data_IF_030995839231
#
_entry.id   IF_030995839231
#
_cell.length_a   1.000
_cell.length_b   1.000
_cell.length_c   1.000
_cell.angle_alpha   90.00
_cell.angle_beta   90.00
_cell.angle_gamma   90.00
#
_symmetry.space_group_name_H-M   'P 1'
#
loop_
_entity.id
_entity.type
_entity.pdbx_description
1 polymer ?
#
# COMPACT_ATOMS: atom_id res chain seq x y z
N UNK A 1 -45.07 -21.19 -14.44
CA UNK A 1 -44.09 -21.69 -13.53
C UNK A 1 -42.68 -22.14 -14.59
N UNK A 2 -41.64 -21.72 -14.85
CA UNK A 2 -40.52 -22.15 -15.34
C UNK A 2 -40.04 -20.78 -16.33
N UNK A 3 -39.06 -20.61 -15.91
CA UNK A 3 -38.04 -19.13 -17.21
C UNK A 3 -38.19 -18.22 -16.93
N UNK A 4 -37.78 -17.89 -15.83
CA UNK A 4 -37.22 -16.63 -14.73
C UNK A 4 -35.76 -16.68 -14.22
N UNK A 5 -35.30 -17.80 -13.88
CA UNK A 5 -34.23 -18.20 -12.95
C UNK A 5 -32.52 -18.27 -13.78
N UNK A 6 -32.62 -18.43 -14.98
CA UNK A 6 -31.42 -18.52 -16.04
C UNK A 6 -30.90 -17.17 -16.28
N UNK A 7 -31.40 -15.91 -16.34
CA UNK A 7 -31.02 -14.79 -16.56
C UNK A 7 -30.00 -13.85 -15.27
N UNK A 8 -30.43 -14.61 -14.09
CA UNK A 8 -29.80 -13.33 -12.46
C UNK A 8 -28.07 -14.38 -12.54
N UNK A 9 -28.31 -15.87 -13.03
CA UNK A 9 -27.18 -17.13 -12.31
C UNK A 9 -25.71 -15.98 -13.45
N UNK A 10 -26.23 -15.47 -14.68
CA UNK A 10 -24.95 -14.46 -15.76
C UNK A 10 -24.77 -13.67 -15.46
N UNK A 11 -25.48 -12.85 -15.06
CA UNK A 11 -24.85 -11.79 -14.01
C UNK A 11 -23.86 -11.58 -13.51
N UNK A 12 -24.13 -12.51 -12.32
CA UNK A 12 -23.21 -12.82 -11.15
C UNK A 12 -21.91 -13.15 -11.49
N UNK A 13 -21.73 -14.35 -12.36
CA UNK A 13 -20.83 -14.67 -12.87
C UNK A 13 -19.72 -13.04 -13.46
N UNK A 14 -20.57 -12.66 -13.94
CA UNK A 14 -19.91 -11.28 -15.36
C UNK A 14 -19.61 -10.72 -13.97
N UNK A 15 -20.06 -10.22 -13.19
CA UNK A 15 -19.35 -9.28 -12.17
C UNK A 15 -17.99 -9.81 -11.35
N UNK A 16 -17.92 -11.17 -11.22
CA UNK A 16 -16.27 -11.41 -10.96
C UNK A 16 -15.16 -11.02 -11.66
N UNK A 17 -16.01 -10.54 -12.78
CA UNK A 17 -14.17 -11.16 -14.19
C UNK A 17 -14.24 -9.41 -14.01
N UNK A 18 -14.75 -8.73 -13.56
CA UNK A 18 -14.39 -7.05 -13.59
C UNK A 18 -13.45 -5.70 -13.28
N UNK A 19 -12.64 -7.32 -11.90
CA UNK A 19 -11.54 -6.33 -10.96
C UNK A 19 -10.31 -7.70 -11.09
N UNK A 20 -10.65 -8.84 -12.36
CA UNK A 20 -9.02 -9.31 -12.47
C UNK A 20 -7.77 -7.93 -12.74
N UNK A 21 -7.00 -7.68 -12.03
CA UNK A 21 -6.17 -6.71 -11.59
C UNK A 21 -5.48 -7.85 -12.71
N UNK A 22 -4.46 -7.43 -13.32
CA UNK A 22 -3.44 -8.62 -14.32
C UNK A 22 -2.68 -8.51 -13.65
N UNK A 23 -2.66 -10.14 -13.13
CA UNK A 23 -1.70 -10.42 -11.98
C UNK A 23 -0.38 -11.05 -12.03
N UNK A 24 -0.27 -11.13 -13.91
CA UNK A 24 0.92 -11.45 -14.45
C UNK A 24 2.46 -11.06 -14.13
N UNK A 25 2.46 -10.04 -13.74
CA UNK A 25 3.60 -8.90 -13.26
C UNK A 25 4.01 -9.37 -11.61
N UNK A 26 3.16 -10.00 -10.48
CA UNK A 26 3.33 -10.39 -9.47
C UNK A 26 4.78 -11.11 -9.54
N UNK A 27 5.62 -10.92 -8.63
CA UNK A 27 6.98 -11.71 -8.13
C UNK A 27 6.78 -12.20 -6.66
N UNK A 28 5.96 -13.67 -6.62
CA UNK A 28 6.07 -14.38 -5.36
C UNK A 28 7.22 -14.43 -4.74
N UNK A 29 7.35 -13.53 -3.66
CA UNK A 29 9.15 -13.35 -2.81
C UNK A 29 8.20 -12.86 -1.21
N UNK A 30 8.78 -13.53 0.25
CA UNK A 30 9.14 -13.53 1.38
C UNK A 30 9.44 -11.71 1.48
N UNK A 31 8.11 -11.23 1.93
CA UNK A 31 8.32 -9.98 2.63
C UNK A 31 9.80 -9.64 3.68
N UNK A 32 9.44 -11.09 4.60
CA UNK A 32 9.84 -10.60 5.56
C UNK A 32 12.33 -10.85 5.18
N UNK A 33 12.40 -11.73 4.23
CA UNK A 33 13.58 -10.75 3.36
C UNK A 33 14.08 -10.30 2.65
N UNK A 34 12.68 -8.97 2.83
CA UNK A 34 12.92 -8.06 2.29
C UNK A 34 13.11 -6.15 3.50
N UNK A 35 13.72 -5.28 3.66
CA UNK A 35 14.07 -4.72 4.35
C UNK A 35 14.71 -3.19 3.49
N UNK A 36 14.41 -1.90 4.18
CA UNK A 36 15.24 -0.71 3.20
C UNK A 36 16.41 -0.74 3.34
N UNK A 37 17.36 -0.03 2.59
CA UNK A 37 18.62 -0.72 1.82
C UNK A 37 18.90 -1.85 1.37
N UNK A 38 17.89 -2.99 1.58
CA UNK A 38 18.70 -4.18 0.98
C UNK A 38 18.88 -4.29 -0.72
N UNK A 39 19.54 -4.81 -0.71
CA UNK A 39 20.24 -4.73 -2.16
C UNK A 39 19.42 -5.86 -3.16
N UNK A 40 18.70 -5.57 -4.55
CA UNK A 40 17.80 -6.21 -5.21
C UNK A 40 18.73 -6.95 -6.30
N UNK A 41 19.95 -6.46 -6.79
CA UNK A 41 20.35 -6.86 -7.62
C UNK A 41 20.13 -8.26 -8.32
N UNK A 42 20.13 -8.98 -7.21
CA UNK A 42 19.85 -10.41 -7.27
C UNK A 42 18.43 -10.67 -7.89
N UNK A 43 17.71 -10.10 -7.67
CA UNK A 43 16.26 -10.34 -7.93
C UNK A 43 15.81 -10.47 -9.38
N UNK A 44 15.39 -11.35 -10.34
CA UNK A 44 14.76 -11.90 -11.34
C UNK A 44 13.47 -11.07 -11.93
N UNK A 45 13.14 -10.18 -12.58
CA UNK A 45 12.21 -9.01 -12.41
C UNK A 45 11.66 -9.73 -14.50
N UNK A 46 10.14 -9.91 -14.23
CA UNK A 46 10.01 -10.34 -15.48
C UNK A 46 10.17 -8.58 -16.24
N UNK A 47 9.97 -8.91 -17.48
CA UNK A 47 10.69 -7.33 -18.11
C UNK A 47 9.90 -6.08 -18.13
N UNK A 48 11.04 -5.19 -18.11
CA UNK A 48 10.32 -3.82 -18.21
C UNK A 48 9.38 -2.76 -18.60
N UNK A 49 8.62 -2.86 -17.57
CA UNK A 49 8.08 -1.83 -17.25
C UNK A 49 8.14 -0.91 -16.08
N UNK A 50 9.40 -0.14 -16.12
CA UNK A 50 9.35 0.85 -15.23
C UNK A 50 7.99 1.96 -14.86
N UNK A 51 7.38 1.15 -14.14
CA UNK A 51 6.19 2.20 -13.59
C UNK A 51 7.61 2.69 -12.12
N UNK A 52 6.85 4.38 -11.74
CA UNK A 52 7.47 4.85 -11.17
C UNK A 52 6.46 5.13 -10.43
N UNK A 53 6.26 5.17 -9.16
CA UNK A 53 5.87 5.56 -7.99
C UNK A 53 6.82 7.23 -7.28
N UNK A 54 5.75 7.96 -6.81
CA UNK A 54 6.02 9.19 -6.46
C UNK A 54 6.18 9.26 -5.07
N UNK A 55 7.36 8.72 -4.31
CA UNK A 55 6.92 8.36 -2.75
C UNK A 55 6.61 9.85 -2.23
N UNK A 56 7.87 11.01 -2.36
CA UNK A 56 7.90 12.44 -2.16
C UNK A 56 7.90 13.43 -2.92
N UNK A 57 7.88 14.67 -2.73
CA UNK A 57 7.74 15.67 -3.36
C UNK A 57 9.39 15.27 -4.40
N UNK A 58 9.94 15.18 -4.31
CA UNK A 58 11.23 15.33 -4.50
C UNK A 58 11.77 13.62 -5.78
N UNK A 59 11.50 12.52 -5.34
CA UNK A 59 11.74 11.36 -5.54
C UNK A 59 10.51 10.53 -6.25
N UNK A 60 10.51 10.30 -7.41
CA UNK A 60 10.07 8.84 -8.17
C UNK A 60 10.94 7.84 -8.47
N UNK A 61 10.47 6.55 -7.71
CA UNK A 61 11.33 5.84 -7.92
C UNK A 61 11.00 4.62 -8.70
N UNK A 62 11.62 3.72 -9.02
CA UNK A 62 11.13 2.37 -10.02
C UNK A 62 10.76 1.59 -8.90
N UNK A 63 9.26 0.75 -9.59
CA UNK A 63 8.96 -0.22 -8.22
C UNK A 63 8.54 -1.59 -9.36
N UNK A 64 8.69 -2.29 -8.45
CA UNK A 64 7.77 -4.16 -8.71
C UNK A 64 7.37 -4.57 -7.73
N UNK A 65 6.36 -5.26 -8.25
CA UNK A 65 4.88 -5.90 -7.55
C UNK A 65 5.70 -6.64 -6.67
N UNK A 66 5.15 -7.57 -5.54
CA UNK A 66 5.47 -9.12 -4.95
C UNK A 66 4.36 -9.32 -4.45
N UNK A 67 3.73 -10.68 -4.23
CA UNK A 67 2.89 -11.26 -3.79
C UNK A 67 3.46 -12.26 -2.85
N UNK A 68 3.04 -11.59 -1.04
CA UNK A 68 3.01 -12.30 -0.33
C UNK A 68 1.97 -13.14 0.62
N UNK A 69 1.95 -13.89 0.80
CA UNK A 69 1.14 -14.12 2.27
C UNK A 69 -0.67 -13.57 2.11
N UNK A 70 -0.94 -13.55 0.18
CA UNK A 70 -2.35 -12.77 0.23
C UNK A 70 -2.07 -11.25 0.29
N UNK A 71 -0.84 -11.04 0.08
CA UNK A 71 -0.78 -9.51 -0.05
C UNK A 71 0.14 -9.06 -1.09
N UNK A 72 -0.35 -7.76 -1.61
CA UNK A 72 0.36 -7.07 -2.66
C UNK A 72 1.49 -5.68 -1.95
N UNK A 73 2.17 -5.91 -2.68
CA UNK A 73 3.43 -5.22 -2.03
C UNK A 73 4.19 -4.22 -3.17
N UNK A 74 4.21 -2.56 -3.11
CA UNK A 74 4.83 -2.19 -4.35
C UNK A 74 6.62 -2.03 -3.52
N UNK A 75 7.50 -2.42 -3.89
CA UNK A 75 8.71 -2.57 -3.45
C UNK A 75 9.30 -1.32 -4.69
N UNK A 76 9.72 -0.11 -3.85
CA UNK A 76 10.44 0.86 -4.75
C UNK A 76 11.98 0.85 -4.53
N UNK A 77 13.03 0.62 -5.55
CA UNK A 77 13.92 0.59 -5.56
C UNK A 77 14.84 2.27 -5.86
N UNK A 78 16.21 2.29 -5.83
CA UNK A 78 17.16 3.38 -6.07
C UNK A 78 17.96 2.96 -7.29
N UNK A 79 18.71 3.87 -7.99
CA UNK A 79 19.66 3.70 -9.30
C UNK A 79 20.52 2.64 -8.41
N UNK A 80 21.09 2.44 -7.11
CA UNK A 80 22.10 1.11 -7.02
C UNK A 80 21.27 -0.31 -6.20
N UNK A 81 20.11 -0.19 -6.76
CA UNK A 81 19.27 -1.27 -6.94
C UNK A 81 18.92 -1.40 -4.80
N UNK A 82 18.57 -0.36 -4.51
CA UNK A 82 18.63 -0.30 -2.99
C UNK A 82 17.10 -0.11 -2.31
N UNK A 83 16.61 -0.95 -1.61
CA UNK A 83 15.63 -0.78 -1.33
C UNK A 83 15.29 0.64 -0.64
N UNK A 84 13.97 1.22 -0.78
CA UNK A 84 14.06 2.58 -0.57
C UNK A 84 12.69 2.76 0.03
N UNK A 85 12.08 2.11 -0.26
CA UNK A 85 10.13 1.72 0.39
C UNK A 85 9.37 0.56 -0.16
N UNK A 86 9.06 0.29 0.85
CA UNK A 86 7.64 -0.45 0.85
C UNK A 86 6.48 -0.27 1.23
N UNK A 87 5.80 -0.24 0.08
CA UNK A 87 3.97 0.15 0.18
C UNK A 87 3.19 -1.61 0.73
N UNK A 88 2.05 -1.19 1.45
CA UNK A 88 1.16 -2.61 1.23
C UNK A 88 0.16 -1.39 0.05
N UNK A 89 0.34 -2.65 -1.01
CA UNK A 89 -0.88 -1.99 -2.16
C UNK A 89 -2.72 -2.77 -1.88
N UNK A 90 -2.56 -3.30 -1.67
CA UNK A 90 -3.69 -4.21 -1.34
C UNK A 90 -3.45 -5.94 -0.64
N UNK A 91 -4.46 -6.47 0.17
CA UNK A 91 -4.87 -7.64 0.48
C UNK A 91 -5.29 -7.71 2.10
N UNK A 92 -4.84 -7.97 3.17
CA UNK A 92 -5.11 -8.84 4.14
C UNK A 92 -4.11 -8.67 5.32
N UNK A 93 -3.37 -6.93 4.92
CA UNK A 93 -2.05 -6.77 6.03
C UNK A 93 -2.62 -6.17 6.96
N UNK A 94 -1.73 -6.72 8.02
CA UNK A 94 -2.36 -5.88 9.37
C UNK A 94 -0.75 -5.74 9.73
N UNK A 95 -0.89 -4.56 10.10
CA UNK A 95 0.74 -4.11 11.08
C UNK A 95 0.47 -4.80 12.31
N UNK A 96 1.99 -5.10 13.28
CA UNK A 96 2.02 -5.87 14.38
C UNK A 96 1.29 -5.19 15.53
N UNK A 97 1.03 -3.71 15.22
CA UNK A 97 -0.21 -2.97 16.01
C UNK A 97 -1.77 -3.03 15.98
N UNK A 98 -2.16 -3.89 15.07
CA UNK A 98 -3.24 -4.13 14.71
C UNK A 98 -3.78 -2.94 13.50
N UNK A 99 -3.11 -2.72 12.84
CA UNK A 99 -3.57 -1.29 11.88
C UNK A 99 -3.89 -2.19 10.29
N UNK A 100 -4.72 -1.74 9.68
CA UNK A 100 -4.83 -2.38 8.38
C UNK A 100 -5.68 -0.83 7.29
N UNK A 101 -4.99 -1.60 6.14
CA UNK A 101 -5.40 -0.31 5.31
C UNK A 101 -7.24 -0.22 5.20
N UNK A 102 -7.84 1.02 4.77
CA UNK A 102 -8.84 1.73 5.09
C UNK A 102 -9.62 1.30 6.33
N UNK A 103 -8.53 1.35 7.05
CA UNK A 103 -9.09 1.59 8.92
C UNK A 103 -9.44 2.75 9.38
N UNK A 104 -10.70 3.08 9.98
CA UNK A 104 -11.23 4.67 9.75
C UNK A 104 -10.02 5.44 11.30
N UNK A 105 -9.58 6.42 10.68
CA UNK A 105 -8.82 7.13 12.03
C UNK A 105 -9.21 7.26 13.25
N UNK A 106 -10.45 6.84 13.56
CA UNK A 106 -11.06 7.32 14.67
C UNK A 106 -11.09 5.60 15.55
N UNK A 107 -10.95 4.62 14.86
CA UNK A 107 -10.71 3.19 15.41
C UNK A 107 -8.75 3.19 15.74
N UNK A 108 -8.48 3.70 14.75
CA UNK A 108 -6.81 4.00 15.06
C UNK A 108 -6.04 4.54 15.97
N UNK A 109 -7.41 5.71 16.18
CA UNK A 109 -7.08 6.59 17.70
C UNK A 109 -6.81 5.63 18.98
N UNK A 110 -8.03 4.97 19.06
CA UNK A 110 -8.28 3.66 20.12
C UNK A 110 -6.96 2.81 19.79
N UNK A 111 -6.48 2.64 19.02
CA UNK A 111 -5.33 1.29 19.40
C UNK A 111 -4.59 1.97 19.92
N UNK A 112 -3.47 3.22 18.98
CA UNK A 112 -2.55 3.76 19.02
C UNK A 112 -2.58 4.52 20.07
N UNK A 113 -3.47 4.99 20.39
CA UNK A 113 -3.76 6.57 21.03
C UNK A 113 -3.71 7.68 20.17
N UNK A 114 -3.56 8.88 20.96
CA UNK A 114 -3.67 10.20 20.53
C UNK A 114 -1.98 10.44 20.24
N UNK A 115 -1.59 10.17 18.67
CA UNK A 115 -0.40 10.83 18.34
C UNK A 115 -0.39 11.98 17.83
N UNK A 116 1.15 12.58 18.07
CA UNK A 116 1.20 13.49 17.02
C UNK A 116 1.68 13.52 15.35
N UNK A 117 0.81 13.64 14.32
CA UNK A 117 0.99 13.69 13.49
C UNK A 117 1.84 14.21 12.34
N UNK A 118 2.91 13.92 11.38
CA UNK A 118 3.67 14.65 10.77
C UNK A 118 3.00 14.82 9.34
N UNK A 119 3.05 15.78 8.67
CA UNK A 119 2.32 16.17 7.19
C UNK A 119 3.45 16.42 6.10
N UNK A 120 2.94 15.77 4.73
CA UNK A 120 4.22 15.61 4.01
C UNK A 120 3.33 15.99 2.84
N UNK A 121 3.73 16.92 1.52
CA UNK A 121 3.06 16.83 0.36
C UNK A 121 3.10 15.61 -0.44
N UNK A 122 2.39 15.00 -1.14
CA UNK A 122 2.28 13.72 -1.88
C UNK A 122 1.89 12.66 -0.86
N UNK A 123 2.27 12.70 0.92
CA UNK A 123 2.45 11.56 1.80
C UNK A 123 0.92 11.93 2.23
N UNK A 124 0.74 12.67 3.00
CA UNK A 124 -0.52 13.15 3.52
C UNK A 124 -0.06 13.73 4.96
N UNK A 125 -1.19 13.02 6.17
CA UNK A 125 -0.58 13.31 7.00
C UNK A 125 -0.52 11.72 7.66
N UNK A 126 0.67 11.22 8.46
CA UNK A 126 1.72 10.77 8.68
C UNK A 126 1.94 10.25 10.02
N UNK A 127 2.55 8.71 10.50
CA UNK A 127 2.91 8.60 11.75
C UNK A 127 3.78 7.21 11.41
N UNK A 128 4.89 7.68 12.43
CA UNK A 128 5.79 6.09 12.45
C UNK A 128 5.19 5.60 13.87
N UNK A 129 5.12 3.86 13.47
CA UNK A 129 4.84 3.03 14.37
C UNK A 129 5.89 2.35 15.12
N UNK A 130 5.23 2.09 16.50
CA UNK A 130 7.01 1.23 17.13
C UNK A 130 7.61 -0.04 16.41
N UNK A 131 6.74 -0.72 14.99
CA UNK A 131 7.37 -1.39 14.58
C UNK A 131 8.37 -1.24 13.16
N UNK A 132 7.96 0.40 13.01
CA UNK A 132 9.07 0.82 11.71
C UNK A 132 7.78 1.16 10.31
N UNK A 133 6.58 0.68 10.55
CA UNK A 133 5.73 1.05 9.82
C UNK A 133 5.72 2.37 9.66
N UNK A 134 4.92 2.96 8.58
CA UNK A 134 4.41 4.14 8.78
C UNK A 134 2.96 3.88 8.20
N UNK A 135 2.04 4.87 9.05
CA UNK A 135 0.50 4.75 8.09
C UNK A 135 0.40 6.14 8.07
N UNK A 136 -0.25 6.48 6.76
CA UNK A 136 -0.73 7.68 6.27
C UNK A 136 -2.03 7.92 6.01
N UNK A 137 -3.11 9.29 6.03
CA UNK A 137 -4.07 9.23 5.75
C UNK A 137 -4.27 10.84 5.04
N UNK A 138 -5.14 10.41 3.63
CA UNK A 138 -5.17 11.70 2.86
C UNK A 138 -6.16 12.08 2.79
N UNK A 139 -6.23 13.27 3.14
CA UNK A 139 -7.78 14.05 3.29
C UNK A 139 -7.65 15.40 2.36
N UNK A 140 -8.89 15.53 1.47
CA UNK A 140 -9.39 16.38 0.84
C UNK A 140 -8.02 16.15 -0.23
N UNK A 141 -8.20 16.98 -1.05
CA UNK A 141 -8.03 17.33 -2.81
C UNK A 141 -6.35 17.15 -2.76
N UNK A 142 -5.81 17.87 -1.58
CA UNK A 142 -4.43 17.86 -1.42
C UNK A 142 -3.56 17.35 -0.44
N UNK A 143 -4.66 15.98 -0.01
CA UNK A 143 -3.91 15.46 0.88
C UNK A 143 -3.84 15.51 2.41
N UNK A 144 -3.99 16.86 2.60
CA UNK A 144 -3.16 17.87 3.77
C UNK A 144 -4.56 18.99 3.75
N UNK A 145 -5.61 18.90 3.24
CA UNK A 145 -6.76 19.88 3.48
C UNK A 145 -7.30 20.51 4.99
N UNK A 146 -7.38 18.93 5.48
CA UNK A 146 -7.82 19.71 7.16
C UNK A 146 -7.21 18.26 7.99
N UNK A 147 -7.23 18.12 8.89
CA UNK A 147 -6.27 17.53 10.30
C UNK A 147 -7.55 16.20 9.86
N UNK A 148 -6.86 14.64 10.23
CA UNK A 148 -7.88 13.65 10.05
C UNK A 148 -8.76 13.76 10.97
N UNK A 149 -10.00 13.18 10.61
CA UNK A 149 -10.95 13.13 11.34
C UNK A 149 -11.77 11.92 11.37
N UNK A 150 -12.71 11.37 12.45
CA UNK A 150 -13.15 10.22 12.58
C UNK A 150 -13.19 8.62 11.80
N UNK A 151 -13.87 9.92 10.67
CA UNK A 151 -14.52 9.07 9.58
C UNK A 151 -12.97 9.22 8.71
N UNK A 152 -12.40 9.46 8.67
CA UNK A 152 -11.13 9.91 7.51
C UNK A 152 -10.62 8.11 7.83
N UNK A 153 -9.83 7.48 6.53
CA UNK A 153 -9.53 5.99 6.44
C UNK A 153 -7.83 6.42 6.72
N UNK A 154 -6.70 5.47 7.01
CA UNK A 154 -5.60 4.98 6.67
C UNK A 154 -5.52 4.56 4.88
N UNK A 155 -5.26 5.52 4.75
CA UNK A 155 -4.70 5.37 2.82
C UNK A 155 -3.35 4.79 2.46
N UNK A 156 -2.38 5.07 3.58
CA UNK A 156 -1.15 4.08 3.00
C UNK A 156 -0.62 3.24 4.17
N UNK A 157 0.05 2.17 4.09
CA UNK A 157 0.99 1.55 4.99
C UNK A 157 1.96 1.37 4.46
N UNK A 158 3.60 1.97 5.05
CA UNK A 158 4.31 1.75 4.61
C UNK A 158 5.53 1.59 5.34
N UNK A 159 6.89 1.22 4.59
CA UNK A 159 8.15 1.45 5.14
C UNK A 159 8.79 2.54 4.53
N UNK A 160 9.55 3.31 4.97
CA UNK A 160 10.17 4.44 4.11
C UNK A 160 11.89 4.26 4.97
N UNK A 161 12.95 4.89 4.32
CA UNK A 161 13.84 5.11 4.69
C UNK A 161 13.70 6.42 5.25
N UNK A 162 14.15 6.84 5.81
CA UNK A 162 14.29 8.14 7.55
C UNK A 162 15.16 9.00 6.82
N UNK A 163 14.70 9.26 5.47
CA UNK A 163 15.56 10.69 4.83
C UNK A 163 15.31 12.19 5.33
N UNK A 164 16.23 11.62 6.10
CA UNK A 164 16.60 12.94 6.99
C UNK A 164 17.27 14.53 5.76
#
# INVERSE_FOLDING_TARGET
MKNRIISIFCVLIFCHILFCEDQSDLIEYDINALDIGLDISNIKFKEDKYRRIVIDSTFSFPYFRILSDNVVYDICYDWNMKVRYIAVESGDFVTPEGIYLNMLYGDFVKIIGKVKLKKERLVGYYVKLSSGWYISFWVGNTGIDYPPQKTDTVYAIFKKDSVN
#
